data_IF_309556644175
#
_entry.id   IF_309556644175
#
_cell.length_a   1.000
_cell.length_b   1.000
_cell.length_c   1.000
_cell.angle_alpha   90.00
_cell.angle_beta   90.00
_cell.angle_gamma   90.00
#
_symmetry.space_group_name_H-M   'P 1'
#
loop_
_entity.id
_entity.type
_entity.pdbx_description
1 polymer ?
#
# COMPACT_ATOMS: atom_id res chain seq x y z
N UNK A 1 9.07 48.99 -0.38
CA UNK A 1 8.21 48.94 -1.31
C UNK A 1 9.07 48.85 -3.29
N UNK A 2 8.70 47.21 -3.97
CA UNK A 2 9.41 46.94 -4.83
C UNK A 2 8.62 47.80 -6.49
N UNK A 3 9.09 48.49 -6.73
CA UNK A 3 8.83 49.29 -7.89
C UNK A 3 9.12 48.23 -9.55
N UNK A 4 8.28 47.66 -9.60
CA UNK A 4 8.03 47.67 -11.52
C UNK A 4 8.03 48.29 -12.72
N UNK A 5 8.79 48.87 -13.88
CA UNK A 5 8.05 49.39 -14.80
C UNK A 5 7.04 49.01 -15.49
N UNK A 6 5.71 50.08 -15.50
CA UNK A 6 4.80 49.36 -16.13
C UNK A 6 4.71 48.93 -17.65
N UNK A 7 5.01 48.21 -18.25
CA UNK A 7 4.92 47.47 -19.95
C UNK A 7 5.04 46.05 -20.03
N UNK A 8 4.96 45.60 -21.03
CA UNK A 8 4.87 44.33 -21.51
C UNK A 8 6.14 43.53 -21.43
N UNK A 9 5.91 42.20 -20.89
CA UNK A 9 6.64 41.39 -20.57
C UNK A 9 6.46 40.01 -21.33
N UNK A 10 7.24 39.26 -22.23
CA UNK A 10 7.34 38.29 -22.39
C UNK A 10 8.57 37.33 -21.96
N UNK A 11 8.25 36.24 -21.28
CA UNK A 11 9.79 35.75 -20.79
C UNK A 11 9.61 34.00 -21.10
N UNK A 12 10.57 33.59 -21.77
CA UNK A 12 10.28 32.30 -22.39
C UNK A 12 11.02 31.20 -21.41
N UNK A 13 11.45 31.84 -20.71
CA UNK A 13 12.15 31.31 -18.97
C UNK A 13 11.84 31.48 -17.32
N UNK A 14 10.30 32.25 -17.88
CA UNK A 14 9.83 32.30 -16.62
C UNK A 14 10.47 33.43 -16.17
N UNK A 15 9.98 34.26 -14.73
CA UNK A 15 10.10 35.44 -13.86
C UNK A 15 10.71 35.02 -12.44
N UNK A 16 11.77 35.27 -12.57
CA UNK A 16 12.63 35.20 -10.88
C UNK A 16 12.67 36.17 -9.99
N UNK A 17 12.42 35.84 -8.89
CA UNK A 17 12.63 36.82 -8.22
C UNK A 17 14.21 36.80 -7.07
N UNK A 18 14.85 37.48 -7.34
CA UNK A 18 16.04 37.37 -6.21
C UNK A 18 16.04 37.97 -5.27
N UNK A 19 16.28 37.79 -3.71
CA UNK A 19 16.06 38.39 -2.61
C UNK A 19 17.71 38.24 -2.37
N UNK A 20 18.30 39.62 -1.75
CA UNK A 20 19.26 39.23 -1.49
C UNK A 20 19.56 39.95 0.01
N UNK A 21 19.77 39.68 1.42
CA UNK A 21 19.27 39.87 2.39
C UNK A 21 20.93 40.70 2.80
N UNK A 22 20.92 41.54 4.18
CA UNK A 22 21.70 42.30 4.55
C UNK A 22 23.17 41.77 4.75
N UNK A 23 23.23 40.64 5.09
CA UNK A 23 23.86 39.42 5.55
C UNK A 23 24.58 38.77 4.64
N UNK A 24 24.03 39.07 2.98
CA UNK A 24 25.11 38.56 1.86
C UNK A 24 24.00 37.16 1.34
N UNK A 25 23.10 36.89 2.48
CA UNK A 25 22.36 35.31 1.91
C UNK A 25 21.00 35.45 0.43
N UNK A 26 21.23 34.91 -0.38
CA UNK A 26 20.39 35.34 -1.61
C UNK A 26 20.05 33.75 -1.66
N UNK A 27 18.39 34.34 -1.50
CA UNK A 27 17.28 33.54 -2.00
C UNK A 27 16.75 33.69 -3.50
N UNK A 28 16.68 33.09 -4.13
CA UNK A 28 15.57 32.48 -5.52
C UNK A 28 14.44 32.21 -5.03
N UNK A 29 12.65 32.39 -5.85
CA UNK A 29 12.12 31.66 -6.12
C UNK A 29 11.44 32.25 -7.63
N UNK A 30 11.23 31.43 -8.61
CA UNK A 30 10.42 31.26 -9.96
C UNK A 30 8.87 31.74 -9.57
N UNK A 31 8.49 33.13 -9.90
CA UNK A 31 7.20 33.92 -9.98
C UNK A 31 6.05 32.98 -10.70
N UNK A 32 7.00 32.65 -12.09
CA UNK A 32 5.89 32.03 -13.04
C UNK A 32 7.08 30.87 -13.70
N UNK A 33 6.37 29.86 -13.76
CA UNK A 33 6.82 28.56 -14.88
C UNK A 33 7.46 28.76 -16.39
N UNK A 34 7.99 28.46 -16.94
CA UNK A 34 8.22 28.83 -18.59
C UNK A 34 7.20 28.87 -19.22
N UNK A 35 6.91 29.88 -19.93
CA UNK A 35 5.59 29.67 -21.13
C UNK A 35 5.73 31.13 -21.25
N UNK A 36 5.47 31.24 -22.66
CA UNK A 36 4.94 33.14 -23.28
C UNK A 36 3.59 33.45 -22.35
N UNK A 37 3.77 34.36 -21.48
CA UNK A 37 2.96 34.81 -21.01
C UNK A 37 2.45 36.22 -21.06
N UNK A 38 1.66 37.15 -21.78
CA UNK A 38 1.59 38.40 -22.36
C UNK A 38 1.14 39.15 -20.98
N UNK A 39 1.73 39.84 -20.33
CA UNK A 39 1.12 40.84 -19.12
C UNK A 39 1.28 41.93 -20.08
N UNK A 40 -0.51 42.62 -19.62
CA UNK A 40 -0.80 43.73 -20.25
C UNK A 40 -1.38 44.81 -18.99
N UNK A 41 -1.60 45.80 -19.07
CA UNK A 41 -2.23 46.94 -18.24
C UNK A 41 -3.49 46.70 -17.35
N UNK A 42 -4.20 45.79 -18.04
CA UNK A 42 -5.54 45.53 -17.44
C UNK A 42 -5.63 44.01 -16.85
N UNK A 43 -4.38 43.49 -16.80
CA UNK A 43 -4.58 42.44 -16.32
C UNK A 43 -3.51 42.12 -14.49
N UNK A 44 -3.37 43.51 -14.44
CA UNK A 44 -2.30 43.65 -13.17
C UNK A 44 -1.58 42.85 -12.73
N UNK A 45 -0.37 42.64 -13.71
CA UNK A 45 0.73 41.85 -13.66
C UNK A 45 0.69 40.85 -11.95
N UNK A 46 0.99 42.05 -11.06
CA UNK A 46 1.30 41.69 -9.90
C UNK A 46 0.04 42.48 -9.25
N UNK A 47 -0.73 41.80 -8.87
CA UNK A 47 -1.91 41.79 -7.81
C UNK A 47 -0.81 42.15 -6.76
N UNK A 48 -1.17 42.63 -5.71
CA UNK A 48 -0.63 43.10 -4.15
C UNK A 48 -0.54 41.76 -3.72
N UNK A 49 -1.81 40.41 -3.69
CA UNK A 49 -1.62 39.22 -3.56
C UNK A 49 -0.80 38.27 -4.66
N UNK A 50 -0.58 38.54 -5.77
CA UNK A 50 0.68 37.61 -5.95
C UNK A 50 2.11 37.76 -5.46
N UNK A 51 2.67 38.99 -5.30
CA UNK A 51 3.68 39.70 -4.77
C UNK A 51 3.83 39.37 -3.00
N UNK A 52 2.26 39.64 -2.75
CA UNK A 52 2.47 39.09 -1.31
C UNK A 52 2.90 37.36 -1.11
N UNK A 53 2.30 36.97 -2.20
CA UNK A 53 2.48 35.18 -1.86
C UNK A 53 4.08 34.66 -1.89
N UNK A 54 4.54 35.56 -3.11
CA UNK A 54 6.01 35.40 -3.49
C UNK A 54 7.14 36.23 -2.35
N UNK A 55 6.39 37.09 -1.78
CA UNK A 55 7.32 37.73 -0.87
C UNK A 55 7.26 36.92 0.71
N UNK A 56 6.22 36.20 1.14
CA UNK A 56 5.49 35.33 1.65
C UNK A 56 6.84 34.05 2.32
N UNK A 57 6.53 33.44 0.77
CA UNK A 57 7.70 32.18 0.40
C UNK A 57 9.15 32.49 0.48
N UNK A 58 9.43 33.88 0.76
CA UNK A 58 10.68 34.34 1.26
C UNK A 58 11.13 34.10 2.85
N UNK A 59 9.93 34.51 3.39
CA UNK A 59 9.82 34.35 4.68
C UNK A 59 9.60 33.41 5.39
N UNK A 60 8.88 32.22 4.51
CA UNK A 60 8.58 30.66 5.37
C UNK A 60 9.30 29.88 5.16
N UNK A 61 10.44 28.63 5.86
CA UNK A 61 10.69 27.47 5.31
C UNK A 61 10.11 27.38 3.93
N UNK A 62 11.10 26.29 3.28
CA UNK A 62 10.42 25.62 2.27
C UNK A 62 9.26 24.57 2.58
N UNK A 63 7.81 24.05 1.42
CA UNK A 63 7.42 23.07 2.20
C UNK A 63 5.73 23.29 1.31
N UNK A 64 5.24 22.42 1.59
CA UNK A 64 3.72 22.67 1.06
C UNK A 64 2.93 23.27 2.13
N UNK A 65 2.02 24.14 1.87
CA UNK A 65 0.86 24.69 2.75
C UNK A 65 -0.41 24.58 1.98
N UNK A 66 -0.76 24.41 0.94
CA UNK A 66 -1.73 23.89 0.07
C UNK A 66 -2.50 22.74 -0.41
N UNK A 67 -3.33 22.77 -0.98
CA UNK A 67 -3.68 21.77 -2.06
C UNK A 67 -2.83 22.08 -3.49
N UNK A 68 -3.17 23.37 -3.98
CA UNK A 68 -2.25 23.70 -5.20
C UNK A 68 -0.55 23.80 -5.04
N UNK A 69 0.12 23.84 -3.70
CA UNK A 69 1.19 23.70 -3.88
C UNK A 69 1.76 21.73 -3.67
N UNK A 70 0.94 21.39 -3.29
CA UNK A 70 0.65 19.69 -3.94
C UNK A 70 0.97 19.67 -5.00
N UNK A 71 -0.31 20.03 -6.09
CA UNK A 71 -0.35 19.84 -7.24
C UNK A 71 0.73 20.40 -7.99
N UNK A 72 1.54 21.79 -7.78
CA UNK A 72 2.70 22.18 -8.08
C UNK A 72 3.78 21.13 -7.99
N UNK A 73 4.11 20.81 -6.95
CA UNK A 73 5.06 19.90 -6.51
C UNK A 73 4.81 18.94 -7.28
N UNK A 74 3.83 18.00 -7.43
CA UNK A 74 3.42 16.91 -8.31
C UNK A 74 3.95 17.23 -9.70
N UNK A 75 3.59 18.19 -9.88
CA UNK A 75 3.86 18.59 -11.56
C UNK A 75 5.58 18.92 -11.98
N UNK A 76 6.07 18.95 -10.82
CA UNK A 76 7.39 19.72 -10.88
C UNK A 76 8.24 17.93 -11.10
N UNK A 77 7.72 17.18 -9.70
CA UNK A 77 8.58 16.06 -9.75
C UNK A 77 7.90 15.03 -10.84
N UNK A 78 7.23 15.00 -11.78
CA UNK A 78 6.87 14.42 -13.02
C UNK A 78 7.05 15.07 -14.17
N UNK A 79 7.73 16.87 -13.93
CA UNK A 79 8.50 17.31 -15.47
C UNK A 79 10.38 17.24 -14.53
N UNK A 80 10.23 16.74 -13.71
CA UNK A 80 12.15 16.45 -13.01
C UNK A 80 12.44 17.47 -12.96
N UNK A 81 11.49 18.71 -12.42
CA UNK A 81 12.30 20.10 -11.77
C UNK A 81 12.77 19.92 -10.91
N UNK A 82 13.41 21.51 -10.70
CA UNK A 82 13.96 21.59 -9.02
C UNK A 82 12.66 21.24 -7.97
N UNK A 83 13.02 20.68 -6.70
CA UNK A 83 12.33 20.22 -5.57
C UNK A 83 12.27 21.72 -4.63
N UNK A 84 13.46 22.22 -4.34
CA UNK A 84 14.11 23.36 -3.87
C UNK A 84 12.82 23.87 -3.20
N UNK A 85 12.12 24.58 -3.83
CA UNK A 85 10.51 25.26 -3.09
C UNK A 85 9.81 24.67 -2.06
N UNK A 86 10.23 23.24 -2.02
CA UNK A 86 9.09 22.39 -1.32
C UNK A 86 10.18 21.68 -0.41
N UNK A 87 11.22 21.71 -0.59
CA UNK A 87 12.58 21.35 1.02
C UNK A 87 12.65 22.61 1.65
N UNK A 88 12.48 22.05 3.12
CA UNK A 88 13.59 22.45 4.19
C UNK A 88 14.88 22.61 4.46
N UNK A 89 15.24 22.64 5.35
CA UNK A 89 17.06 22.93 5.29
C UNK A 89 17.72 21.56 5.57
N UNK A 90 17.20 20.62 5.48
CA UNK A 90 17.43 19.10 5.22
C UNK A 90 17.85 18.72 3.90
N UNK A 91 16.47 19.30 2.97
CA UNK A 91 16.47 18.80 1.51
C UNK A 91 14.83 18.01 1.96
N UNK A 92 14.21 18.15 2.85
CA UNK A 92 13.09 17.19 2.87
C UNK A 92 12.06 18.23 2.24
N UNK A 93 10.97 17.37 1.70
CA UNK A 93 9.62 18.18 0.88
C UNK A 93 8.94 17.54 2.07
N UNK A 94 8.60 19.15 2.50
CA UNK A 94 7.79 19.21 4.31
C UNK A 94 6.57 19.04 3.76
N UNK A 95 4.98 19.26 4.41
CA UNK A 95 3.80 19.49 5.00
C UNK A 95 4.28 20.45 6.18
N UNK A 96 3.68 21.59 5.72
CA UNK A 96 3.19 22.68 6.85
C UNK A 96 2.17 23.38 7.41
N UNK A 97 1.13 22.36 6.60
CA UNK A 97 -0.58 22.21 7.17
C UNK A 97 -0.97 21.12 6.55
N UNK A 98 -2.56 20.50 7.45
CA UNK A 98 -3.22 19.86 7.00
C UNK A 98 -3.72 20.05 5.62
N UNK A 99 -3.61 19.76 4.49
CA UNK A 99 -3.48 19.62 3.18
C UNK A 99 -5.64 19.09 3.01
N UNK A 100 -6.01 20.20 2.79
CA UNK A 100 -7.66 20.02 2.43
C UNK A 100 -7.77 19.93 0.66
N UNK A 101 -7.99 18.69 -0.03
CA UNK A 101 -8.00 18.90 -1.43
C UNK A 101 -9.39 19.01 -1.89
N UNK A 102 -9.97 19.79 -1.37
CA UNK A 102 -11.66 19.97 -1.56
C UNK A 102 -11.25 20.38 -2.87
N UNK A 103 -12.37 19.54 -3.83
CA UNK A 103 -12.93 20.87 -5.13
C UNK A 103 -11.31 20.25 -5.85
N UNK A 104 -11.04 19.88 -6.04
CA UNK A 104 -9.75 18.67 -6.81
C UNK A 104 -10.14 17.53 -7.19
N UNK A 105 -10.93 17.74 -8.75
CA UNK A 105 -11.53 16.75 -9.25
C UNK A 105 -10.56 15.30 -9.85
N UNK A 106 -9.43 15.94 -10.31
CA UNK A 106 -8.60 15.09 -10.92
C UNK A 106 -6.78 15.58 -10.20
N UNK A 107 -6.50 14.03 -10.15
CA UNK A 107 -5.09 13.92 -9.35
C UNK A 107 -3.99 13.52 -10.25
N UNK A 108 -2.98 13.72 -10.40
CA UNK A 108 -1.87 13.58 -11.51
C UNK A 108 -0.72 12.84 -10.02
N UNK A 109 -0.45 11.37 -10.10
CA UNK A 109 0.11 10.96 -9.08
C UNK A 109 1.66 12.06 -8.95
N UNK A 110 2.05 12.12 -7.95
CA UNK A 110 3.55 12.37 -7.73
C UNK A 110 4.29 11.10 -8.29
N UNK A 111 4.92 11.13 -9.05
CA UNK A 111 6.07 9.96 -9.43
C UNK A 111 5.36 9.38 -10.75
N UNK A 112 4.24 10.09 -11.62
CA UNK A 112 3.33 9.45 -12.59
C UNK A 112 4.37 8.40 -13.35
N UNK A 113 4.26 7.24 -13.12
CA UNK A 113 5.01 6.27 -13.98
C UNK A 113 4.15 4.92 -14.76
N UNK A 114 4.56 4.71 -15.55
CA UNK A 114 4.37 3.31 -16.10
C UNK A 114 5.35 2.03 -15.89
N UNK A 115 4.93 0.89 -15.27
CA UNK A 115 5.61 0.24 -14.12
C UNK A 115 5.09 -1.32 -14.32
N UNK A 116 5.20 -2.00 -15.61
CA UNK A 116 5.21 -3.51 -15.72
C UNK A 116 5.72 -4.12 -15.11
N UNK A 117 5.65 -5.08 -14.05
CA UNK A 117 5.52 -6.14 -13.82
C UNK A 117 5.82 -7.18 -14.82
N UNK A 118 6.81 -8.15 -15.10
CA UNK A 118 6.51 -9.43 -16.18
C UNK A 118 6.99 -10.41 -15.63
N UNK A 119 6.01 -11.32 -15.27
CA UNK A 119 5.93 -12.46 -14.25
C UNK A 119 6.04 -12.17 -13.11
N UNK A 120 6.79 -12.27 -11.74
CA UNK A 120 6.68 -12.19 -10.80
C UNK A 120 8.24 -11.05 -9.62
N UNK A 121 9.05 -10.96 -10.84
CA UNK A 121 10.36 -10.42 -10.44
C UNK A 121 10.95 -9.65 -11.56
N UNK A 122 10.62 -8.82 -12.47
CA UNK A 122 10.77 -8.31 -13.56
C UNK A 122 10.21 -6.70 -13.71
N UNK A 123 10.61 -6.09 -13.00
CA UNK A 123 10.11 -4.31 -13.00
C UNK A 123 11.24 -3.62 -14.07
N UNK A 124 10.00 -3.14 -14.74
CA UNK A 124 10.36 -1.91 -15.58
C UNK A 124 9.93 -0.59 -15.43
N UNK A 125 10.67 0.31 -15.37
CA UNK A 125 10.00 1.69 -15.59
C UNK A 125 10.04 2.15 -16.97
N UNK A 126 9.18 2.05 -17.81
CA UNK A 126 8.79 2.02 -18.98
C UNK A 126 8.62 3.86 -19.51
N UNK A 127 7.90 4.31 -18.40
CA UNK A 127 7.80 5.75 -18.59
C UNK A 127 7.30 6.23 -17.64
N UNK A 128 8.10 7.66 -17.17
CA UNK A 128 7.54 8.97 -16.29
C UNK A 128 8.47 8.65 -15.42
N UNK A 129 8.66 9.13 -14.27
CA UNK A 129 9.37 9.89 -13.44
C UNK A 129 9.37 9.35 -11.84
N UNK A 130 9.50 8.10 -11.16
CA UNK A 130 9.10 8.14 -9.93
C UNK A 130 9.95 8.82 -8.97
N UNK A 131 9.62 9.39 -7.92
CA UNK A 131 9.79 10.13 -6.98
C UNK A 131 10.89 9.11 -6.58
N UNK A 132 12.08 10.02 -6.17
CA UNK A 132 13.04 9.65 -5.06
C UNK A 132 13.78 10.45 -4.33
N UNK A 133 13.33 11.61 -3.91
CA UNK A 133 13.10 12.44 -2.76
C UNK A 133 13.01 11.99 -1.50
N UNK A 134 13.23 12.94 -0.66
CA UNK A 134 12.47 12.92 0.86
C UNK A 134 11.65 13.39 1.00
N UNK A 135 10.08 13.07 1.34
CA UNK A 135 8.46 13.58 2.22
C UNK A 135 8.45 13.18 3.58
N UNK A 136 8.57 14.06 3.68
CA UNK A 136 8.00 14.20 5.79
C UNK A 136 7.11 14.87 5.77
N UNK A 137 5.41 14.62 5.71
CA UNK A 137 4.65 15.06 6.09
C UNK A 137 4.15 15.68 7.62
N UNK A 138 4.71 15.36 8.40
CA UNK A 138 5.30 15.97 9.88
C UNK A 138 3.55 16.08 10.84
N UNK A 139 3.11 14.68 10.21
CA UNK A 139 1.97 14.31 11.40
C UNK A 139 0.80 15.14 10.64
N UNK A 140 0.86 15.59 9.31
CA UNK A 140 -0.27 16.25 9.31
C UNK A 140 -1.09 15.58 8.58
N UNK A 141 -2.49 15.70 8.14
CA UNK A 141 -3.48 14.81 7.36
C UNK A 141 -3.40 15.83 5.89
N UNK A 142 -3.91 14.54 5.17
CA UNK A 142 -4.70 15.45 3.79
C UNK A 142 -6.00 14.80 4.17
N UNK A 143 -6.79 15.61 3.56
CA UNK A 143 -8.63 15.31 3.74
C UNK A 143 -8.75 15.79 2.30
N UNK A 144 -10.35 15.23 1.80
CA UNK A 144 -10.69 15.05 0.79
C UNK A 144 -10.58 14.98 -0.53
N UNK A 145 -9.38 13.75 -0.31
CA UNK A 145 -8.56 13.02 -1.69
C UNK A 145 -8.98 12.39 -2.08
N UNK A 146 -9.67 12.56 -3.11
CA UNK A 146 -10.45 11.24 -4.18
C UNK A 146 -9.71 11.01 -5.09
N UNK A 147 -8.85 9.55 -5.14
CA UNK A 147 -8.52 8.75 -5.93
C UNK A 147 -9.17 7.63 -7.14
N UNK A 148 -9.09 8.16 -8.08
CA UNK A 148 -10.06 6.82 -8.92
C UNK A 148 -8.99 6.37 -9.90
N UNK A 149 -8.92 5.53 -9.97
CA UNK A 149 -8.04 4.58 -11.15
C UNK A 149 -9.11 3.69 -12.29
N UNK A 150 -9.14 4.53 -13.52
CA UNK A 150 -10.09 4.18 -14.49
C UNK A 150 -9.25 3.49 -15.42
N UNK A 151 -8.07 3.56 -14.93
CA UNK A 151 -7.17 2.62 -16.49
C UNK A 151 -6.61 3.04 -17.72
N UNK A 152 -6.84 4.25 -18.25
CA UNK A 152 -6.89 4.08 -19.17
C UNK A 152 -5.29 3.66 -20.04
N UNK A 153 -4.35 3.80 -19.51
CA UNK A 153 -3.06 3.23 -19.36
C UNK A 153 -2.41 2.16 -18.08
N UNK A 154 -2.17 1.07 -19.07
CA UNK A 154 -2.08 -0.24 -18.67
C UNK A 154 -1.01 0.05 -17.94
N UNK A 155 -0.67 -0.85 -16.28
CA UNK A 155 0.48 -0.69 -15.73
C UNK A 155 0.92 0.63 -15.39
N UNK A 156 0.27 1.49 -15.27
CA UNK A 156 0.12 2.76 -14.55
C UNK A 156 0.04 2.83 -13.04
N UNK A 157 0.95 3.52 -12.13
CA UNK A 157 1.06 2.71 -11.05
C UNK A 157 0.04 4.14 -10.03
N UNK A 158 -0.70 4.45 -9.85
CA UNK A 158 -2.04 5.33 -9.22
C UNK A 158 -1.41 5.56 -7.61
N UNK A 159 -1.75 6.37 -6.95
CA UNK A 159 -1.90 7.08 -5.41
C UNK A 159 -1.53 8.16 -5.61
N UNK A 160 -1.53 8.74 -4.29
CA UNK A 160 -0.94 10.17 -3.63
C UNK A 160 0.68 10.12 -4.51
N UNK A 161 1.30 9.12 -4.42
CA UNK A 161 2.54 8.83 -5.07
C UNK A 161 2.30 7.77 -6.10
N UNK A 162 2.55 8.24 -7.50
CA UNK A 162 1.79 6.85 -8.39
C UNK A 162 3.11 5.61 -7.90
N UNK A 163 4.77 6.02 -7.92
CA UNK A 163 5.72 5.41 -8.01
C UNK A 163 6.93 6.04 -7.13
N UNK A 164 7.07 5.20 -6.07
CA UNK A 164 8.24 5.49 -5.38
C UNK A 164 9.66 4.52 -5.95
N UNK A 165 10.57 5.55 -6.66
CA UNK A 165 11.80 5.12 -6.68
C UNK A 165 13.11 4.99 -5.78
N UNK A 166 14.11 4.46 -6.19
CA UNK A 166 15.57 3.55 -5.57
C UNK A 166 15.90 5.36 -4.58
N UNK A 167 15.58 4.88 -3.53
CA UNK A 167 16.22 5.88 -2.16
C UNK A 167 15.22 6.78 -1.84
N UNK A 168 14.02 7.32 -2.39
CA UNK A 168 12.93 7.59 -1.84
C UNK A 168 12.41 7.34 -0.19
N UNK A 169 11.89 8.20 0.71
CA UNK A 169 11.50 8.31 1.42
C UNK A 169 10.42 8.63 1.65
N UNK A 170 9.21 8.35 1.98
CA UNK A 170 7.79 8.96 2.84
C UNK A 170 7.36 8.63 3.88
N UNK A 171 7.48 9.91 4.69
CA UNK A 171 6.90 9.52 6.36
C UNK A 171 6.10 10.63 7.02
N UNK A 172 5.18 10.10 7.69
CA UNK A 172 4.46 10.93 9.04
C UNK A 172 3.55 11.28 8.47
N UNK A 173 2.29 10.68 7.60
CA UNK A 173 1.29 10.94 7.36
C UNK A 173 0.07 10.21 7.26
N UNK A 174 -1.02 11.33 7.60
CA UNK A 174 -2.15 10.61 7.55
C UNK A 174 -2.84 10.86 6.46
N UNK A 175 -3.82 9.99 6.02
CA UNK A 175 -5.18 10.10 4.96
C UNK A 175 -6.85 10.08 6.25
N UNK A 176 -7.69 11.12 6.15
CA UNK A 176 -8.57 10.65 7.07
C UNK A 176 -9.53 10.36 6.03
N UNK A 177 -10.77 10.14 6.78
CA UNK A 177 -11.80 9.37 6.44
C UNK A 177 -12.61 10.26 5.67
N UNK A 178 -12.61 11.09 5.35
CA UNK A 178 -12.71 11.88 4.09
C UNK A 178 -12.19 11.68 2.93
N UNK A 179 -11.16 10.70 2.46
CA UNK A 179 -10.12 10.50 1.38
C UNK A 179 -11.17 9.42 1.29
N UNK A 180 -10.72 9.07 -0.11
CA UNK A 180 -10.85 7.63 -0.82
C UNK A 180 -10.22 7.19 -2.10
N UNK A 181 -9.85 5.37 -2.00
CA UNK A 181 -9.34 4.94 -3.27
C UNK A 181 -10.52 4.48 -4.09
N UNK A 182 -10.71 4.56 -5.19
CA UNK A 182 -12.14 3.88 -5.97
C UNK A 182 -11.27 2.96 -7.33
N UNK A 183 -11.13 1.52 -7.73
CA UNK A 183 -10.25 0.98 -8.18
C UNK A 183 -11.32 1.00 -9.13
N UNK A 184 -11.59 0.97 -10.42
CA UNK A 184 -12.44 0.66 -11.39
C UNK A 184 -11.61 0.05 -12.71
N UNK A 185 -10.71 -0.56 -12.80
CA UNK A 185 -9.73 -0.44 -13.97
C UNK A 185 -10.28 -1.98 -14.34
N UNK A 186 -10.15 -2.17 -15.41
CA UNK A 186 -9.69 -3.07 -16.53
C UNK A 186 -8.77 -3.97 -16.98
N UNK A 187 -7.65 -3.25 -16.89
CA UNK A 187 -5.96 -3.39 -17.11
C UNK A 187 -5.24 -3.62 -15.80
N UNK A 188 -3.98 -4.05 -16.50
CA UNK A 188 -3.02 -4.45 -15.03
C UNK A 188 -2.68 -3.09 -14.89
N UNK A 189 -2.68 -2.83 -13.28
CA UNK A 189 -2.21 -1.60 -12.46
C UNK A 189 -1.77 -2.10 -11.04
N UNK A 190 -1.37 -1.39 -10.02
CA UNK A 190 -0.97 -0.93 -8.82
C UNK A 190 -1.47 -0.04 -8.63
N UNK A 191 -2.45 -0.20 -7.75
CA UNK A 191 -3.14 1.00 -6.87
C UNK A 191 -3.27 1.23 -5.40
N UNK A 192 -2.45 2.47 -4.83
CA UNK A 192 -2.65 2.26 -3.39
C UNK A 192 -2.95 3.87 -3.12
N UNK A 193 -3.72 4.02 -1.78
CA UNK A 193 -4.29 5.45 -1.99
C UNK A 193 -2.84 6.59 -1.28
N UNK A 194 -1.60 5.23 -0.46
CA UNK A 194 -0.49 6.09 -0.51
C UNK A 194 0.06 6.39 -1.93
N UNK A 195 0.61 5.07 -2.33
CA UNK A 195 1.46 5.17 -3.55
C UNK A 195 1.56 3.32 -3.90
N UNK A 196 1.27 3.48 -5.43
CA UNK A 196 0.63 2.33 -6.63
C UNK A 196 1.93 1.66 -6.87
N UNK A 197 3.12 2.30 -6.45
CA UNK A 197 4.78 0.74 -6.56
C UNK A 197 5.34 1.77 -5.41
N UNK A 198 6.16 0.80 -4.52
CA UNK A 198 7.07 1.48 -4.08
C UNK A 198 8.13 0.46 -4.34
N UNK A 199 9.46 0.96 -5.06
CA UNK A 199 10.27 0.44 -5.47
C UNK A 199 11.75 0.72 -4.95
N UNK A 200 12.80 -0.11 -4.16
CA UNK A 200 13.64 0.05 -3.20
C UNK A 200 13.69 1.21 -2.83
N UNK A 201 12.79 1.73 -2.08
CA UNK A 201 12.37 2.97 -1.49
C UNK A 201 11.42 2.34 0.35
N UNK A 202 11.65 3.85 1.02
CA UNK A 202 11.14 3.21 2.28
C UNK A 202 9.55 4.26 2.57
N UNK A 203 9.00 3.63 3.03
CA UNK A 203 7.28 4.44 3.71
C UNK A 203 7.47 4.21 5.20
N UNK A 204 7.37 5.41 5.91
CA UNK A 204 6.93 5.26 7.56
C UNK A 204 5.99 5.66 8.11
N UNK A 205 5.52 5.33 9.14
CA UNK A 205 4.54 6.15 10.11
C UNK A 205 3.49 6.91 8.91
N UNK A 206 2.51 5.66 8.58
CA UNK A 206 1.34 6.35 7.86
C UNK A 206 0.46 5.88 8.50
N UNK A 207 -0.55 6.70 8.30
CA UNK A 207 -2.02 6.13 8.79
C UNK A 207 -3.44 6.04 7.25
N UNK A 208 -3.76 5.47 7.40
CA UNK A 208 -4.82 5.58 6.62
C UNK A 208 -6.35 5.26 7.24
N UNK A 209 -7.29 6.16 7.26
CA UNK A 209 -8.54 5.96 7.87
C UNK A 209 -9.36 6.12 6.46
N UNK A 210 -8.84 6.37 4.91
CA UNK A 210 -10.07 6.38 3.74
C UNK A 210 -10.09 4.79 3.63
N UNK A 211 -11.48 5.16 3.07
CA UNK A 211 -12.19 3.63 2.66
C UNK A 211 -11.66 3.39 0.76
N UNK A 212 -11.22 2.15 0.92
CA UNK A 212 -10.45 1.35 0.06
C UNK A 212 -11.91 1.12 -0.89
N UNK A 213 -11.76 0.41 -2.29
CA UNK A 213 -12.89 -0.23 -2.87
C UNK A 213 -12.50 -0.54 -4.33
N UNK A 214 -12.45 -1.63 -4.80
CA UNK A 214 -12.67 -2.27 -5.94
C UNK A 214 -13.62 -3.16 -6.37
N UNK A 215 -14.15 -1.95 -8.08
CA UNK A 215 -14.86 -2.69 -8.64
C UNK A 215 -14.16 -2.85 -9.74
N UNK A 216 -14.35 -4.02 -10.38
CA UNK A 216 -13.90 -4.07 -11.76
C UNK A 216 -13.57 -5.12 -12.89
N UNK A 217 -13.98 -5.69 -13.38
CA UNK A 217 -13.97 -7.29 -13.89
C UNK A 217 -12.05 -7.12 -14.84
N UNK A 218 -11.46 -7.65 -13.98
CA UNK A 218 -10.16 -7.49 -15.01
C UNK A 218 -10.00 -8.93 -15.18
N UNK A 219 -9.91 -8.87 -16.75
CA UNK A 219 -9.33 -9.90 -17.48
C UNK A 219 -7.83 -10.84 -16.60
N UNK A 220 -7.00 -11.46 -17.53
CA UNK A 220 -5.95 -12.12 -17.15
C UNK A 220 -5.18 -11.16 -16.50
N UNK A 221 -5.12 -10.27 -16.32
CA UNK A 221 -4.28 -8.99 -15.69
C UNK A 221 -3.84 -9.06 -14.28
N UNK A 222 -2.93 -8.49 -13.62
CA UNK A 222 -2.49 -8.38 -12.52
C UNK A 222 -2.65 -6.86 -12.13
N UNK A 223 -3.91 -7.10 -10.91
CA UNK A 223 -3.92 -5.51 -9.98
C UNK A 223 -3.89 -5.68 -8.57
N UNK A 224 -3.32 -4.89 -8.32
CA UNK A 224 -3.00 -4.64 -6.66
C UNK A 224 -3.66 -3.81 -6.16
N UNK A 225 -3.99 -4.21 -4.91
CA UNK A 225 -4.91 -2.19 -3.89
C UNK A 225 -4.41 -2.90 -2.29
N UNK A 226 -3.78 -1.70 -2.06
CA UNK A 226 -3.88 -1.13 -0.53
C UNK A 226 -3.50 0.25 -0.12
N UNK A 227 -3.11 -0.01 1.11
CA UNK A 227 -2.41 1.56 1.08
C UNK A 227 -1.18 1.74 0.18
N UNK A 228 -0.06 0.31 -0.12
CA UNK A 228 0.50 0.77 -1.26
C UNK A 228 0.19 -0.51 -2.18
N UNK A 229 -0.27 -0.97 -3.53
CA UNK A 229 -0.45 -1.36 -4.74
C UNK A 229 0.82 -2.18 -4.08
N UNK A 230 2.11 -2.03 -4.89
CA UNK A 230 3.34 -3.36 -5.46
C UNK A 230 4.45 -2.88 -4.57
N UNK A 231 4.78 -3.80 -3.49
CA UNK A 231 6.33 -3.26 -3.45
C UNK A 231 7.50 -4.04 -3.77
N UNK A 232 8.08 -3.79 -5.02
CA UNK A 232 9.01 -4.43 -5.57
C UNK A 232 10.40 -3.98 -4.79
N UNK A 233 11.44 -4.91 -4.63
CA UNK A 233 12.85 -4.36 -3.60
C UNK A 233 14.03 -5.62 -4.78
N UNK A 234 14.91 -4.51 -5.15
CA UNK A 234 15.79 -5.18 -6.16
C UNK A 234 17.36 -4.94 -5.10
N UNK A 235 16.93 -3.72 -4.30
CA UNK A 235 18.21 -3.28 -3.28
C UNK A 235 17.58 -2.88 -1.39
N UNK A 236 16.22 -3.38 -1.67
CA UNK A 236 15.53 -3.30 -0.65
C UNK A 236 14.10 -2.40 -0.63
N UNK A 237 13.03 -2.93 0.04
CA UNK A 237 12.12 -1.81 0.36
C UNK A 237 11.25 -2.08 1.82
N UNK A 238 11.44 -1.04 2.60
CA UNK A 238 10.69 -0.88 3.98
C UNK A 238 9.75 -0.38 4.09
N UNK A 239 8.99 -0.99 4.38
CA UNK A 239 7.24 -0.56 5.16
C UNK A 239 7.16 -0.49 6.86
N UNK A 240 7.29 0.54 7.20
CA UNK A 240 7.68 0.73 8.93
C UNK A 240 6.25 1.45 9.65
N UNK A 241 6.05 0.73 10.79
CA UNK A 241 4.53 1.07 10.87
C UNK A 241 3.61 1.76 10.39
N UNK A 242 2.95 0.85 9.44
CA UNK A 242 1.70 1.49 8.58
C UNK A 242 0.11 0.92 8.87
N UNK A 243 -0.37 2.06 9.21
CA UNK A 243 -1.86 1.84 9.96
C UNK A 243 -2.56 1.73 9.14
N UNK A 244 -3.63 0.56 8.80
CA UNK A 244 -5.19 0.88 8.37
C UNK A 244 -6.31 0.87 8.76
N UNK A 245 -6.85 1.65 9.18
CA UNK A 245 -8.07 2.02 9.91
C UNK A 245 -9.13 1.78 9.14
N UNK A 246 -9.06 1.70 8.03
CA UNK A 246 -10.88 1.74 6.99
C UNK A 246 -10.77 0.67 6.15
N UNK A 247 -11.98 0.50 6.04
CA UNK A 247 -12.39 -0.60 5.37
C UNK A 247 -12.26 -1.02 3.85
N UNK A 248 -12.06 -1.89 3.44
CA UNK A 248 -11.70 -2.40 1.81
C UNK A 248 -12.43 -2.82 1.61
N UNK A 249 -13.50 -3.14 0.44
CA UNK A 249 -14.25 -3.22 -0.41
C UNK A 249 -14.06 -3.90 -1.78
N UNK A 250 -14.59 -4.86 -2.06
CA UNK A 250 -14.51 -5.21 -3.56
C UNK A 250 -16.10 -5.77 -4.14
N UNK A 251 -16.65 -5.31 -4.80
CA UNK A 251 -18.11 -5.58 -5.46
C UNK A 251 -17.72 -7.13 -6.76
N UNK A 252 -17.10 -6.88 -7.37
CA UNK A 252 -16.38 -7.70 -8.70
C UNK A 252 -14.79 -8.18 -8.85
N UNK A 253 -14.35 -9.89 -8.62
CA UNK A 253 -12.84 -10.12 -8.77
C UNK A 253 -12.92 -10.73 -10.01
N UNK A 254 -13.54 -10.63 -11.27
CA UNK A 254 -13.69 -11.74 -12.01
C UNK A 254 -12.35 -12.68 -12.54
N UNK A 255 -11.01 -12.40 -12.04
CA UNK A 255 -9.97 -13.29 -12.72
C UNK A 255 -9.32 -13.79 -11.33
N UNK A 256 -9.25 -15.21 -11.90
CA UNK A 256 -8.29 -16.33 -11.09
C UNK A 256 -7.28 -16.79 -11.09
N UNK A 257 -6.57 -15.44 -12.11
CA UNK A 257 -5.08 -16.19 -12.53
C UNK A 257 -4.00 -16.32 -11.09
N UNK A 258 -3.43 -17.35 -11.51
CA UNK A 258 -2.34 -17.88 -10.65
C UNK A 258 -0.85 -16.83 -10.64
N UNK A 259 -0.27 -17.02 -9.42
CA UNK A 259 1.15 -16.20 -9.17
C UNK A 259 0.90 -14.27 -9.47
N UNK A 260 2.03 -13.96 -10.16
CA UNK A 260 2.01 -12.67 -10.66
C UNK A 260 0.76 -12.00 -11.41
N UNK A 261 -0.19 -12.89 -11.87
CA UNK A 261 -1.42 -12.58 -12.40
C UNK A 261 -2.77 -12.44 -11.70
N UNK A 262 -3.24 -11.61 -11.41
CA UNK A 262 -4.42 -11.92 -10.42
C UNK A 262 -4.80 -10.90 -9.61
N UNK A 263 -5.72 -10.74 -9.06
CA UNK A 263 -6.67 -9.59 -8.29
C UNK A 263 -5.84 -9.88 -7.03
N UNK A 264 -4.86 -9.07 -6.36
CA UNK A 264 -4.29 -8.65 -4.91
C UNK A 264 -4.85 -7.53 -4.14
N UNK A 265 -5.59 -7.89 -2.75
CA UNK A 265 -6.64 -6.73 -2.38
C UNK A 265 -5.80 -7.04 -0.72
N UNK A 266 -4.75 -6.02 -0.63
CA UNK A 266 -4.51 -5.98 1.37
C UNK A 266 -4.65 -4.56 1.57
N UNK A 267 -4.87 -4.74 3.13
CA UNK A 267 -4.92 -3.63 3.91
C UNK A 267 -3.84 -2.96 3.84
N UNK A 268 -2.57 -3.23 4.02
CA UNK A 268 -1.34 -2.93 3.55
C UNK A 268 -1.05 -2.74 2.53
N UNK A 269 -0.59 -3.80 1.91
CA UNK A 269 -0.31 -4.24 1.03
C UNK A 269 -0.72 -5.08 -0.24
N UNK A 270 -0.85 -4.92 -1.50
CA UNK A 270 -1.44 -5.33 -2.41
C UNK A 270 -0.67 -7.00 -3.09
N UNK A 271 0.82 -6.60 -2.85
CA UNK A 271 1.59 -7.30 -3.63
C UNK A 271 3.22 -6.85 -3.06
N UNK A 272 3.95 -7.96 -2.76
CA UNK A 272 5.02 -7.61 -2.55
C UNK A 272 6.24 -8.60 -3.36
N UNK A 273 7.31 -8.32 -3.83
CA UNK A 273 7.94 -9.12 -4.48
C UNK A 273 9.49 -8.57 -4.35
N UNK A 274 10.48 -9.75 -4.73
CA UNK A 274 12.03 -8.93 -4.77
C UNK A 274 12.30 -9.33 -5.87
N UNK A 275 13.57 -9.18 -6.61
CA UNK A 275 14.66 -9.60 -7.82
C UNK A 275 15.29 -11.08 -7.48
N UNK A 276 14.78 -11.51 -6.54
CA UNK A 276 15.56 -12.83 -6.31
C UNK A 276 16.21 -12.49 -5.29
N UNK A 277 16.88 -12.13 -4.22
CA UNK A 277 18.14 -11.63 -3.54
C UNK A 277 17.33 -11.79 -2.01
N UNK A 278 17.69 -12.83 -1.19
CA UNK A 278 17.87 -12.91 0.42
C UNK A 278 18.32 -11.34 0.83
N UNK A 279 19.39 -10.73 -0.01
CA UNK A 279 20.28 -9.99 0.87
C UNK A 279 19.04 -9.00 0.96
N UNK A 280 18.01 -8.64 -0.37
CA UNK A 280 17.46 -7.00 -0.58
C UNK A 280 16.04 -7.58 -0.08
N UNK A 281 15.40 -7.95 1.00
CA UNK A 281 13.86 -8.19 1.19
C UNK A 281 12.97 -7.08 0.94
N UNK A 282 11.92 -7.47 0.79
CA UNK A 282 10.57 -6.49 1.19
C UNK A 282 10.78 -6.51 2.37
N UNK A 283 10.63 -5.75 3.60
CA UNK A 283 10.46 -5.79 5.21
C UNK A 283 9.35 -5.13 5.26
N UNK A 284 8.14 -5.39 5.98
CA UNK A 284 6.90 -5.19 6.55
C UNK A 284 7.36 -4.92 8.37
N UNK A 285 7.62 -4.28 9.05
CA UNK A 285 7.46 -3.64 10.50
C UNK A 285 6.67 -2.53 11.02
N UNK A 286 6.10 -3.54 11.91
CA UNK A 286 5.35 -3.12 12.84
C UNK A 286 4.01 -2.17 12.12
N UNK A 287 3.54 -2.60 11.03
CA UNK A 287 2.17 -2.76 10.09
C UNK A 287 1.17 -3.79 10.82
N UNK A 288 -0.36 -2.33 10.80
CA UNK A 288 -1.10 -2.86 11.31
C UNK A 288 -2.69 -2.98 10.76
N UNK A 289 -3.08 -3.35 10.12
CA UNK A 289 -4.78 -3.72 10.07
C UNK A 289 -5.48 -3.84 10.87
N UNK A 290 -6.46 -2.82 11.00
CA UNK A 290 -7.96 -2.67 11.40
C UNK A 290 -9.26 -2.25 11.04
N UNK A 291 -8.70 -2.29 9.82
CA UNK A 291 -10.06 -2.00 8.81
C UNK A 291 -11.09 -3.64 8.15
N UNK A 292 -11.89 -3.27 8.49
CA UNK A 292 -12.33 -4.61 7.48
C UNK A 292 -12.49 -4.80 6.08
N UNK A 293 -12.52 -6.24 5.52
CA UNK A 293 -12.27 -6.60 4.25
C UNK A 293 -13.68 -7.35 3.90
N UNK A 294 -14.32 -6.43 3.37
CA UNK A 294 -15.61 -7.24 2.54
C UNK A 294 -15.49 -7.67 1.32
N UNK A 295 -15.08 -8.40 0.68
CA UNK A 295 -15.15 -8.56 -0.80
C UNK A 295 -15.14 -9.88 -1.51
N UNK A 296 -14.87 -10.17 -2.79
CA UNK A 296 -15.32 -10.67 -3.94
C UNK A 296 -13.90 -10.89 -5.02
N UNK A 297 -12.93 -11.37 -4.33
CA UNK A 297 -11.81 -11.41 -5.22
C UNK A 297 -10.88 -13.14 -4.37
N UNK A 298 -10.37 -13.13 -5.52
CA UNK A 298 -9.86 -14.63 -5.51
C UNK A 298 -8.48 -14.36 -4.16
N UNK A 299 -7.95 -13.03 -3.98
CA UNK A 299 -6.74 -13.40 -2.46
C UNK A 299 -7.17 -12.10 -1.75
N UNK A 300 -7.11 -12.14 -0.79
CA UNK A 300 -7.63 -10.91 0.33
C UNK A 300 -6.98 -11.02 1.19
N UNK A 301 -6.05 -9.86 2.22
CA UNK A 301 -5.39 -10.35 3.54
C UNK A 301 -5.95 -8.88 4.31
N UNK A 302 -5.63 -8.95 5.57
CA UNK A 302 -5.22 -7.72 6.14
C UNK A 302 -3.90 -6.91 5.92
N UNK A 303 -2.66 -7.59 6.10
CA UNK A 303 -1.55 -7.23 5.50
C UNK A 303 -0.70 -7.29 4.30
N UNK A 304 -0.91 -8.11 3.55
CA UNK A 304 -0.21 -8.22 2.45
C UNK A 304 -0.93 -9.17 1.76
N UNK A 305 -1.49 -9.23 0.49
CA UNK A 305 -2.60 -10.29 -0.33
C UNK A 305 -1.53 -11.13 -0.80
N UNK A 306 -0.51 -11.06 -1.87
CA UNK A 306 0.60 -11.57 -1.74
C UNK A 306 1.96 -11.30 -1.41
N UNK A 307 2.50 -12.71 -0.66
CA UNK A 307 4.13 -12.59 -0.17
C UNK A 307 4.26 -13.24 -1.26
N UNK A 308 5.68 -12.60 -2.24
CA UNK A 308 6.03 -13.35 -3.27
C UNK A 308 7.55 -12.79 -2.76
N UNK A 309 8.80 -13.91 -2.89
CA UNK A 309 9.85 -13.72 -2.55
C UNK A 309 10.70 -12.53 -1.58
N UNK A 310 10.91 -13.44 -0.47
CA UNK A 310 11.94 -12.65 -0.12
C UNK A 310 11.02 -11.57 1.26
N UNK A 311 10.03 -12.00 1.06
CA UNK A 311 9.25 -10.70 2.23
C UNK A 311 8.82 -11.29 3.53
N UNK A 312 9.40 -10.07 4.42
CA UNK A 312 9.72 -10.27 5.70
C UNK A 312 8.68 -9.62 6.27
N UNK A 313 8.08 -10.06 7.59
CA UNK A 313 6.46 -9.44 8.40
C UNK A 313 7.33 -9.82 10.01
N UNK A 314 8.15 -8.46 10.31
CA UNK A 314 7.94 -8.39 11.73
C UNK A 314 6.96 -7.23 12.66
N UNK A 315 6.35 -7.55 14.30
CA UNK A 315 5.86 -7.39 14.96
C UNK A 315 4.51 -6.66 14.16
N UNK A 316 3.74 -7.57 13.01
CA UNK A 316 2.39 -7.18 12.36
C UNK A 316 1.71 -7.44 13.23
N UNK A 317 0.41 -7.40 13.04
CA UNK A 317 -1.09 -7.57 13.46
C UNK A 317 -1.63 -6.87 12.26
N UNK A 318 -3.35 -8.05 12.16
CA UNK A 318 -4.28 -7.37 11.52
C UNK A 318 -5.11 -7.96 12.93
N UNK A 319 -6.49 -6.69 12.93
CA UNK A 319 -7.43 -7.07 14.00
C UNK A 319 -8.81 -7.38 12.93
N UNK A 320 -9.01 -6.29 11.56
CA UNK A 320 -9.85 -6.57 11.13
C UNK A 320 -10.24 -7.62 10.20
N UNK A 321 -11.61 -7.84 10.19
CA UNK A 321 -12.54 -9.30 9.50
C UNK A 321 -12.09 -9.45 8.14
N UNK A 322 -11.90 -10.63 7.76
CA UNK A 322 -12.13 -10.77 6.38
C UNK A 322 -13.29 -11.55 6.12
N UNK A 323 -14.14 -10.94 5.16
CA UNK A 323 -15.10 -11.94 4.88
C UNK A 323 -15.65 -11.72 3.23
N UNK A 324 -15.12 -13.00 3.01
CA UNK A 324 -14.80 -12.77 1.68
C UNK A 324 -15.88 -13.97 0.92
N UNK A 325 -16.24 -13.26 -0.34
CA UNK A 325 -17.98 -14.46 -0.94
C UNK A 325 -16.91 -14.69 -2.53
N UNK A 326 -16.04 -14.77 -3.15
CA UNK A 326 -15.22 -15.36 -4.58
C UNK A 326 -16.45 -16.10 -5.01
N UNK A 327 -16.94 -15.77 -6.30
CA UNK A 327 -18.05 -16.47 -6.81
C UNK A 327 -17.46 -17.49 -7.47
N UNK A 328 -15.99 -18.20 -7.07
CA UNK A 328 -15.18 -19.06 -7.94
C UNK A 328 -15.21 -20.14 -7.32
N UNK A 329 -15.42 -21.17 -6.95
CA UNK A 329 -15.32 -22.46 -5.86
C UNK A 329 -14.10 -22.67 -6.63
N UNK A 330 -12.84 -23.28 -5.11
CA UNK A 330 -12.15 -23.59 -5.42
C UNK A 330 -10.47 -22.52 -6.05
N UNK A 331 -10.98 -21.45 -6.10
CA UNK A 331 -9.62 -20.42 -6.30
C UNK A 331 -9.02 -19.73 -5.61
N UNK A 332 -10.38 -19.50 -4.50
CA UNK A 332 -9.84 -18.28 -3.68
C UNK A 332 -8.89 -18.92 -2.85
N UNK A 333 -8.00 -17.91 -2.17
CA UNK A 333 -6.86 -18.16 -1.37
C UNK A 333 -6.87 -17.20 -0.19
N UNK A 334 -7.18 -17.48 0.90
CA UNK A 334 -7.63 -16.38 2.11
C UNK A 334 -6.68 -16.67 3.32
N UNK A 335 -5.87 -14.91 3.65
CA UNK A 335 -5.22 -15.56 4.77
C UNK A 335 -5.25 -14.34 5.36
N UNK A 336 -5.80 -14.08 6.41
CA UNK A 336 -5.61 -12.77 7.70
C UNK A 336 -4.34 -11.95 7.46
N UNK A 337 -3.09 -12.35 7.18
CA UNK A 337 -2.08 -12.04 7.15
C UNK A 337 -1.28 -11.99 5.68
N UNK A 338 -1.03 -13.04 4.60
CA UNK A 338 -1.28 -13.51 3.54
C UNK A 338 -2.02 -14.43 3.08
N UNK A 339 -2.14 -14.82 1.69
CA UNK A 339 -2.83 -15.12 0.99
C UNK A 339 -1.96 -16.74 0.31
N UNK A 340 -0.67 -16.22 -0.07
CA UNK A 340 0.47 -17.08 -0.63
C UNK A 340 1.57 -16.87 0.20
N UNK A 341 2.53 -17.86 -0.09
CA UNK A 341 4.42 -17.41 0.17
C UNK A 341 4.75 -18.00 -1.57
N UNK A 342 5.98 -17.15 -1.69
CA UNK A 342 6.61 -17.31 -2.36
C UNK A 342 7.76 -18.01 -1.43
N UNK A 343 9.31 -17.99 -1.99
CA UNK A 343 10.54 -18.51 -1.04
C UNK A 343 11.05 -17.61 -0.56
N UNK A 344 11.53 -17.56 0.54
CA UNK A 344 12.77 -17.48 1.86
C UNK A 344 11.85 -16.29 2.98
N UNK A 345 10.24 -16.73 2.54
CA UNK A 345 9.09 -15.64 3.26
C UNK A 345 9.90 -15.82 4.76
N UNK A 346 9.76 -14.80 5.72
CA UNK A 346 10.17 -14.63 7.56
C UNK A 346 8.82 -14.34 7.83
N UNK A 347 8.20 -14.48 8.97
CA UNK A 347 7.44 -14.09 9.77
C UNK A 347 7.75 -14.27 11.24
N UNK A 348 7.61 -13.33 11.88
CA UNK A 348 8.59 -13.21 13.53
C UNK A 348 7.74 -11.99 13.94
N UNK A 349 7.13 -12.81 15.18
CA UNK A 349 6.14 -12.05 16.09
C UNK A 349 4.33 -11.66 15.39
N UNK A 350 3.95 -12.10 14.25
CA UNK A 350 2.88 -11.65 13.13
C UNK A 350 1.55 -12.44 14.34
N UNK A 351 0.99 -11.52 14.36
CA UNK A 351 -0.53 -11.98 15.03
C UNK A 351 -1.68 -11.83 14.11
N UNK A 352 -2.71 -12.54 14.33
CA UNK A 352 -4.08 -12.59 13.67
C UNK A 352 -4.87 -12.28 14.99
N UNK A 353 -5.63 -11.28 14.90
CA UNK A 353 -6.42 -10.91 15.68
C UNK A 353 -7.88 -11.01 15.17
N UNK A 354 -8.21 -10.81 14.08
CA UNK A 354 -9.41 -10.43 13.28
C UNK A 354 -9.81 -12.20 12.45
N UNK A 355 -11.44 -12.56 12.46
CA UNK A 355 -11.91 -13.53 11.65
C UNK A 355 -11.80 -13.42 10.30
N UNK A 356 -11.59 -14.75 9.99
CA UNK A 356 -11.68 -15.20 8.40
C UNK A 356 -13.08 -16.10 8.16
N UNK A 357 -13.80 -15.15 7.14
CA UNK A 357 -15.09 -15.98 6.47
C UNK A 357 -15.01 -15.81 5.36
N UNK A 358 -14.71 -17.14 4.79
CA UNK A 358 -14.99 -17.69 3.55
C UNK A 358 -15.79 -18.57 3.06
N UNK A 359 -17.10 -17.27 2.36
CA UNK A 359 -18.60 -17.79 1.27
C UNK A 359 -18.10 -18.56 0.20
N UNK A 360 -16.64 -19.28 0.17
CA UNK A 360 -16.63 -20.16 -0.74
C UNK A 360 -15.63 -21.07 -0.31
N UNK A 361 -15.38 -22.05 -1.43
CA UNK A 361 -14.73 -23.89 -1.42
C UNK A 361 -13.50 -23.25 -1.36
N UNK A 362 -12.82 -21.92 -1.43
CA UNK A 362 -11.31 -22.29 -1.47
C UNK A 362 -10.76 -21.93 -0.34
N UNK A 363 -9.63 -21.94 -0.19
CA UNK A 363 -8.43 -22.46 0.97
C UNK A 363 -8.42 -21.53 2.06
N UNK A 364 -8.54 -21.54 3.27
CA UNK A 364 -8.69 -20.36 4.00
C UNK A 364 -7.76 -20.85 5.55
N UNK A 365 -6.86 -19.71 5.88
CA UNK A 365 -6.26 -19.94 6.80
C UNK A 365 -5.65 -18.41 7.69
N UNK A 366 -5.83 -18.92 8.85
CA UNK A 366 -5.93 -17.85 9.91
C UNK A 366 -4.36 -16.62 9.57
N UNK A 367 -3.28 -17.24 9.91
CA UNK A 367 -2.18 -16.92 9.08
C UNK A 367 -2.13 -16.38 7.88
N UNK A 368 -1.91 -17.93 7.13
CA UNK A 368 -1.80 -17.76 5.65
C UNK A 368 -2.57 -18.90 4.99
N UNK A 369 -2.57 -18.60 3.73
CA UNK A 369 -3.61 -19.65 3.25
C UNK A 369 -2.75 -20.59 2.46
N UNK A 370 -1.46 -20.91 1.90
CA UNK A 370 -0.82 -21.74 1.09
C UNK A 370 0.83 -21.42 1.31
N UNK A 371 1.48 -21.89 2.32
CA UNK A 371 2.57 -22.00 1.94
C UNK A 371 2.98 -22.97 0.97
N UNK A 372 3.88 -22.79 -0.35
CA UNK A 372 4.27 -23.47 -1.06
C UNK A 372 5.82 -23.45 -1.51
N UNK A 373 6.41 -22.93 -1.28
CA UNK A 373 7.17 -23.20 -0.96
C UNK A 373 8.88 -23.44 0.16
N UNK A 374 9.98 -23.76 0.03
CA UNK A 374 10.60 -24.17 1.03
C UNK A 374 11.44 -22.90 1.54
N UNK A 375 12.13 -23.04 2.86
CA UNK A 375 13.03 -21.81 3.44
C UNK A 375 11.72 -20.99 4.01
N UNK A 376 10.63 -21.24 4.35
CA UNK A 376 9.88 -19.98 4.64
C UNK A 376 9.58 -20.63 6.42
N UNK A 377 9.85 -19.62 7.24
CA UNK A 377 10.16 -19.55 8.64
C UNK A 377 9.26 -18.66 9.37
N UNK A 378 8.43 -19.04 10.43
CA UNK A 378 7.44 -18.69 11.35
C UNK A 378 8.08 -18.73 12.52
N UNK A 379 8.48 -17.77 13.22
CA UNK A 379 8.97 -17.20 14.45
C UNK A 379 7.84 -16.15 15.27
N UNK A 380 7.44 -17.01 16.64
CA UNK A 380 6.47 -16.13 17.51
C UNK A 380 5.26 -15.60 16.85
N UNK A 381 4.92 -16.77 15.89
CA UNK A 381 3.62 -16.22 15.25
C UNK A 381 2.14 -16.33 15.98
N UNK A 382 0.84 -15.82 16.48
CA UNK A 382 0.17 -15.77 16.69
C UNK A 382 -0.95 -15.82 15.80
N UNK A 383 -2.49 -16.75 15.93
CA UNK A 383 -3.71 -16.72 15.22
C UNK A 383 -4.87 -16.67 16.71
N UNK A 384 -5.36 -15.83 16.58
CA UNK A 384 -6.91 -15.56 17.76
C UNK A 384 -7.93 -16.09 17.15
N UNK A 385 -8.06 -15.56 15.72
CA UNK A 385 -9.17 -15.14 15.16
C UNK A 385 -9.76 -16.48 14.39
N UNK A 386 -11.13 -16.84 14.57
CA UNK A 386 -11.81 -18.24 13.91
C UNK A 386 -11.88 -17.67 12.26
N UNK A 387 -11.48 -19.21 12.06
CA UNK A 387 -11.85 -19.15 10.49
C UNK A 387 -13.01 -19.91 9.67
N UNK A 388 -13.71 -19.32 9.16
CA UNK A 388 -15.22 -19.99 8.51
C UNK A 388 -14.99 -20.49 7.51
N UNK A 389 -14.86 -21.26 7.07
CA UNK A 389 -14.99 -21.75 5.49
C UNK A 389 -16.33 -22.30 5.13
N UNK A 390 -16.71 -22.24 3.87
CA UNK A 390 -18.02 -23.22 3.30
C UNK A 390 -17.19 -24.19 2.41
N UNK A 391 -16.17 -24.37 2.52
CA UNK A 391 -15.82 -25.83 2.48
C UNK A 391 -15.44 -26.95 3.56
N UNK A 392 -16.52 -27.74 3.36
CA UNK A 392 -17.05 -28.99 3.93
C UNK A 392 -15.57 -30.06 4.42
N UNK A 393 -14.76 -29.93 4.28
CA UNK A 393 -13.53 -30.56 4.92
C UNK A 393 -12.93 -29.86 5.08
N UNK A 394 -11.99 -30.24 6.20
CA UNK A 394 -10.55 -29.85 7.26
C UNK A 394 -9.86 -29.59 6.34
N UNK A 395 -9.21 -30.23 5.33
CA UNK A 395 -7.77 -29.96 4.08
C UNK A 395 -7.82 -28.88 3.72
N UNK A 396 -8.29 -27.59 3.87
CA UNK A 396 -7.87 -26.67 3.16
C UNK A 396 -8.49 -25.29 4.17
N UNK A 397 -8.85 -25.64 5.35
CA UNK A 397 -9.00 -24.61 6.26
C UNK A 397 -8.67 -25.10 7.50
N UNK A 398 -7.81 -23.74 8.56
CA UNK A 398 -7.03 -24.31 9.86
C UNK A 398 -6.98 -22.27 10.70
N UNK A 399 -6.70 -22.96 11.79
CA UNK A 399 -6.29 -21.42 12.39
C UNK A 399 -4.85 -20.70 12.55
N UNK A 400 -4.31 -21.77 11.37
CA UNK A 400 -2.85 -20.92 11.13
C UNK A 400 -2.83 -20.63 9.64
N UNK A 401 -2.77 -21.79 9.32
CA UNK A 401 -2.68 -22.48 7.61
C UNK A 401 -3.85 -22.72 6.78
N UNK A 402 -4.01 -22.47 5.60
CA UNK A 402 -5.04 -23.17 4.93
C UNK A 402 -4.43 -25.02 4.53
N UNK A 403 -3.42 -24.34 3.88
CA UNK A 403 -2.73 -25.47 3.40
C UNK A 403 -0.77 -25.16 3.30
N UNK A 404 -0.31 -26.25 4.00
CA UNK A 404 1.51 -26.17 3.71
C UNK A 404 1.64 -27.53 3.22
N UNK A 405 2.21 -27.15 1.95
CA UNK A 405 2.84 -28.13 0.95
C UNK A 405 4.07 -28.70 1.13
N UNK A 406 4.79 -27.68 2.05
CA UNK A 406 6.60 -27.56 1.33
C UNK A 406 7.06 -27.02 2.84
N UNK A 407 8.47 -27.43 3.36
CA UNK A 407 8.98 -27.62 4.29
C UNK A 407 9.28 -26.27 5.27
N UNK A 408 8.68 -25.95 6.20
CA UNK A 408 8.40 -24.26 6.68
C UNK A 408 9.38 -24.55 7.96
N UNK A 409 9.82 -23.98 8.80
CA UNK A 409 10.03 -23.83 10.08
C UNK A 409 8.93 -23.15 10.66
N UNK A 410 8.55 -23.79 11.57
CA UNK A 410 7.89 -23.03 12.67
C UNK A 410 8.72 -23.04 14.38
N UNK A 411 8.43 -21.82 14.89
CA UNK A 411 9.48 -21.74 16.61
C UNK A 411 8.26 -20.86 17.13
N UNK A 412 7.79 -21.85 18.47
CA UNK A 412 6.84 -20.37 19.41
C UNK A 412 5.60 -20.22 19.15
N UNK A 413 5.10 -20.59 18.01
CA UNK A 413 3.74 -20.47 17.39
C UNK A 413 2.78 -20.64 18.55
N UNK A 414 1.46 -20.10 18.19
CA UNK A 414 -0.30 -19.94 18.75
C UNK A 414 -0.51 -20.12 17.88
N UNK A 415 -1.75 -21.55 17.54
CA UNK A 415 -2.94 -20.96 17.04
C UNK A 415 -3.61 -21.43 18.21
N UNK A 416 -4.85 -20.19 18.24
CA UNK A 416 -6.01 -20.68 19.68
C UNK A 416 -7.48 -20.01 19.17
N UNK A 417 -7.67 -20.13 17.53
CA UNK A 417 -8.86 -19.61 17.06
C UNK A 417 -9.81 -20.95 16.71
N UNK A 418 -11.13 -20.73 16.72
CA UNK A 418 -11.98 -21.72 16.29
C UNK A 418 -12.12 -21.97 14.65
N UNK A 419 -12.17 -23.38 13.63
CA UNK A 419 -12.52 -23.83 12.12
C UNK A 419 -14.07 -23.76 12.67
N UNK A 420 -14.52 -22.80 11.77
CA UNK A 420 -16.20 -23.77 11.49
C UNK A 420 -16.30 -23.86 9.93
N UNK A 421 -17.87 -23.87 9.38
CA UNK A 421 -18.25 -24.30 8.24
C UNK A 421 -19.47 -23.25 8.28
N UNK A 422 -19.28 -22.51 7.11
CA UNK A 422 -20.17 -21.40 6.57
C UNK A 422 -21.24 -22.45 6.29
N UNK A 423 -22.63 -22.13 6.29
CA UNK A 423 -23.73 -23.06 6.02
C UNK A 423 -24.73 -21.75 5.62
N UNK A 424 -24.76 -21.47 4.76
CA UNK A 424 -26.27 -20.73 4.49
C UNK A 424 -26.73 -19.32 4.47
N UNK A 425 -25.71 -19.25 6.00
CA UNK A 425 -25.90 -17.86 6.76
C UNK A 425 -25.82 -17.92 8.57
N UNK A 426 -25.65 -19.19 8.61
CA UNK A 426 -25.35 -19.89 9.83
C UNK A 426 -23.80 -20.35 9.63
N UNK A 427 -23.24 -20.02 10.95
CA UNK A 427 -21.59 -20.26 11.28
C UNK A 427 -21.89 -21.24 12.38
N UNK A 428 -21.46 -23.04 12.00
CA UNK A 428 -21.33 -23.92 12.80
C UNK A 428 -20.03 -24.29 13.21
N UNK A 429 -20.05 -23.82 14.33
CA UNK A 429 -18.20 -24.14 14.80
C UNK A 429 -17.84 -25.52 14.90
N UNK A 430 -16.99 -25.95 14.72
CA UNK A 430 -16.72 -26.97 15.53
C UNK A 430 -15.95 -27.00 16.12
N UNK A 431 -16.13 -27.89 17.38
CA UNK A 431 -15.65 -27.46 18.77
C UNK A 431 -13.68 -28.61 18.29
N UNK A 432 -13.00 -27.97 18.86
CA UNK A 432 -11.64 -28.18 18.87
C UNK A 432 -11.40 -29.09 20.15
N UNK A 433 -10.70 -30.29 20.19
CA UNK A 433 -10.16 -30.79 20.85
C UNK A 433 -8.60 -31.39 21.11
N UNK A 434 -8.38 -32.22 21.86
CA UNK A 434 -6.58 -32.31 22.29
C UNK A 434 -6.14 -33.49 21.50
N UNK A 435 -7.04 -34.50 20.72
CA UNK A 435 -7.07 -35.45 20.09
C UNK A 435 -7.05 -34.95 18.80
N UNK A 436 -7.79 -33.66 17.89
CA UNK A 436 -8.18 -33.30 16.93
C UNK A 436 -7.31 -31.88 16.46
N UNK A 437 -6.36 -31.61 17.33
CA UNK A 437 -5.87 -30.10 17.42
C UNK A 437 -4.97 -29.75 15.91
N UNK A 438 -4.28 -31.15 15.79
CA UNK A 438 -3.86 -30.92 14.47
C UNK A 438 -4.15 -30.70 13.07
N UNK A 439 -5.82 -31.30 13.13
CA UNK A 439 -6.48 -31.15 11.88
C UNK A 439 -7.07 -29.64 11.97
N UNK A 440 -7.24 -29.00 12.79
CA UNK A 440 -7.25 -26.87 12.87
C UNK A 440 -6.24 -26.39 12.76
N UNK A 441 -4.96 -26.60 12.64
CA UNK A 441 -3.82 -25.81 11.79
C UNK A 441 -4.09 -25.75 10.69
N UNK A 442 -4.86 -26.65 9.72
CA UNK A 442 -4.89 -26.84 8.14
C UNK A 442 -3.90 -28.07 7.92
N UNK A 443 -4.26 -28.54 6.82
CA UNK A 443 -3.79 -29.52 6.13
C UNK A 443 -2.05 -29.49 5.45
N UNK A 444 -1.26 -30.04 5.66
CA UNK A 444 0.28 -30.39 6.14
C UNK A 444 0.58 -31.37 5.53
N UNK A 445 1.95 -31.74 5.44
CA UNK A 445 2.54 -32.72 4.76
C UNK A 445 3.55 -32.97 5.50
N UNK A 446 3.40 -34.44 6.43
CA UNK A 446 3.82 -34.75 7.64
C UNK A 446 5.82 -34.57 7.61
N UNK A 447 5.62 -35.31 5.98
CA UNK A 447 7.21 -35.08 5.58
C UNK A 447 8.05 -34.05 5.66
N UNK A 448 7.33 -32.81 5.13
CA UNK A 448 8.14 -31.99 4.99
C UNK A 448 8.02 -30.64 5.99
N UNK A 449 6.59 -30.88 6.73
CA UNK A 449 6.63 -29.68 8.14
C UNK A 449 7.01 -30.57 9.31
N UNK A 450 7.07 -29.84 10.33
CA UNK A 450 7.45 -30.20 11.66
C UNK A 450 6.55 -29.50 12.56
N UNK A 451 5.28 -30.00 12.02
CA UNK A 451 4.12 -29.41 13.14
C UNK A 451 3.96 -29.94 14.50
N UNK A 452 4.38 -29.62 15.49
CA UNK A 452 4.87 -30.46 16.70
C UNK A 452 3.87 -29.21 17.94
N UNK A 453 3.20 -30.05 18.89
CA UNK A 453 3.57 -28.69 20.05
C UNK A 453 4.67 -28.00 20.29
N UNK A 454 5.71 -28.44 20.29
CA UNK A 454 6.76 -27.70 20.59
C UNK A 454 6.94 -26.64 19.41
N UNK A 455 6.44 -26.49 18.36
CA UNK A 455 6.53 -25.49 17.33
C UNK A 455 5.16 -24.60 17.30
N UNK A 456 4.53 -25.12 17.08
CA UNK A 456 3.06 -24.56 16.87
C UNK A 456 2.28 -25.31 18.61
N UNK A 457 1.88 -24.29 19.68
CA UNK A 457 0.90 -24.50 20.67
C UNK A 457 -0.74 -24.06 20.21
N UNK A 458 -1.57 -24.94 19.99
CA UNK A 458 -2.68 -24.78 20.31
C UNK A 458 -3.43 -24.67 21.37
N UNK A 459 -4.37 -23.52 21.49
CA UNK A 459 -5.28 -23.22 23.11
C UNK A 459 -6.32 -23.17 22.36
N UNK A 460 -7.42 -23.78 23.29
CA UNK A 460 -8.66 -23.95 22.71
C UNK A 460 -9.23 -22.47 22.80
N UNK A 461 -10.19 -21.95 22.34
CA UNK A 461 -10.45 -20.55 22.62
C UNK A 461 -11.22 -20.43 23.91
N UNK A 462 -11.23 -19.03 24.65
CA UNK A 462 -11.39 -18.87 25.88
C UNK A 462 -10.80 -19.68 27.20
N UNK A 463 -9.49 -19.95 26.90
CA UNK A 463 -8.57 -20.15 28.09
C UNK A 463 -7.37 -19.13 27.83
#
# INVERSE_FOLDING_TARGET
>A
TIKFPVGRFISETGLKLTLTTTDGRTYTKNIYKSGIRTYNEKNGIFSARHLAKALYAFASPGGIETADDLIEFAAAVNAGESLAPWQDERGFVVLLNDIDMTGIETWTPIGDAVCPLTGTNALTIESGRPFTGFFDGQDHTISNFRMVCDNATPNRAWGLFGALGPGAVVENLVFDSSCSLEVTASKATDCGILAGLVYDAAVRNVTNEAPMSFDGSAGNVRMTMGMVGLAFASKGVVLDRLTNEAALTSEDGGNTGNGATGIHVGGICGFSTNLASSANPVIFNGCINRGDLTTKVGRASGIVAAANRYTHLTDCTNYGLNDNAFPRSGYARLGNITCITGPGIKFTNVVNRGDLISRTKGAAGGILCLVNHNDNEFIGCESYGRVISDRPDNDYKGTFFGQCKKAAKFRNCIAQGDVGTYNGGDCIMTGVNADNYMDYLGAYDASAVDVTPANILYRPAGN
#
